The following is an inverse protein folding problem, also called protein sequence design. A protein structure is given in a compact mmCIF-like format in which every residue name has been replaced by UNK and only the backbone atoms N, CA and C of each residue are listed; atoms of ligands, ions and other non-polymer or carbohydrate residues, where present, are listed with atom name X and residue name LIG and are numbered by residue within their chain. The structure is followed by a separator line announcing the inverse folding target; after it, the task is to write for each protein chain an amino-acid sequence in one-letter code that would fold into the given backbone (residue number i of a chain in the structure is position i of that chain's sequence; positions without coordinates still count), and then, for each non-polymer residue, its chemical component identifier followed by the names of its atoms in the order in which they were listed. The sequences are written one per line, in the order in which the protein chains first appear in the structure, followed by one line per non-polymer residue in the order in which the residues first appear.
data_IF_184669821098
#
_entry.id   IF_184669821098
#
_cell.length_a   1.000
_cell.length_b   1.000
_cell.length_c   1.000
_cell.angle_alpha   90.00
_cell.angle_beta   90.00
_cell.angle_gamma   90.00
#
_symmetry.space_group_name_H-M   'P 1'
#
loop_
_entity.id
_entity.type
_entity.pdbx_description
1 polymer ?
#
# COMPACT_ATOMS: atom_id res chain seq x y z
N UNK A 1 -21.58 -13.19 18.23
CA UNK A 1 -22.01 -14.59 16.71
C UNK A 1 -20.39 -14.41 15.83
N UNK A 2 -19.18 -15.21 16.37
CA UNK A 2 -18.21 -15.17 15.61
C UNK A 2 -18.30 -16.11 13.97
N UNK A 3 -17.94 -14.98 13.55
CA UNK A 3 -17.57 -15.52 11.70
C UNK A 3 -16.51 -16.14 11.97
N UNK A 4 -16.37 -17.52 11.61
CA UNK A 4 -15.51 -18.41 11.54
C UNK A 4 -15.54 -18.22 9.67
N UNK A 5 -14.35 -17.42 9.20
CA UNK A 5 -14.32 -17.16 7.59
C UNK A 5 -13.15 -18.19 7.70
N UNK A 6 -13.90 -19.52 7.21
CA UNK A 6 -13.49 -20.93 6.94
C UNK A 6 -12.42 -20.88 5.39
N UNK A 7 -11.12 -20.14 6.22
CA UNK A 7 -10.07 -20.63 5.12
C UNK A 7 -10.50 -21.65 4.33
N UNK A 8 -10.58 -21.32 2.39
CA UNK A 8 -10.98 -22.01 1.39
C UNK A 8 -9.52 -22.84 1.42
N UNK A 9 -8.43 -23.30 1.85
CA UNK A 9 -7.82 -23.63 1.28
C UNK A 9 -7.61 -24.65 0.34
N UNK A 10 -7.34 -25.13 -0.78
CA UNK A 10 -7.16 -25.48 -2.00
C UNK A 10 -5.81 -26.34 -1.81
N UNK A 11 -5.36 -27.65 -2.26
CA UNK A 11 -4.35 -28.46 -2.28
C UNK A 11 -3.96 -28.68 -2.78
N UNK A 12 -2.62 -28.82 -4.18
CA UNK A 12 -1.99 -29.64 -5.09
C UNK A 12 -0.98 -30.87 -4.64
N UNK A 13 -1.26 -31.83 -5.22
CA UNK A 13 -0.09 -32.70 -5.32
C UNK A 13 0.82 -32.50 -5.88
N UNK A 14 2.25 -32.44 -5.43
CA UNK A 14 3.32 -32.97 -6.45
C UNK A 14 4.24 -33.73 -5.84
N UNK A 15 4.87 -34.92 -6.68
CA UNK A 15 5.73 -35.56 -5.96
C UNK A 15 5.97 -35.96 -4.48
N UNK A 16 4.25 -36.44 -3.81
CA UNK A 16 3.95 -37.15 -2.95
C UNK A 16 3.78 -35.83 -1.37
N UNK A 17 4.22 -34.53 -2.14
CA UNK A 17 3.79 -33.75 -0.72
C UNK A 17 2.96 -32.62 -1.17
N UNK A 18 1.80 -32.28 -0.55
CA UNK A 18 0.76 -31.76 -0.49
C UNK A 18 0.87 -29.85 -0.36
N UNK A 19 0.92 -29.62 -2.07
CA UNK A 19 1.29 -27.77 -1.55
C UNK A 19 0.14 -27.15 -1.34
N UNK A 20 -0.33 -25.94 -0.58
CA UNK A 20 -1.37 -25.54 -1.07
C UNK A 20 -1.41 -24.65 -2.10
N UNK A 21 -2.73 -24.23 -2.89
CA UNK A 21 -2.57 -23.76 -3.86
C UNK A 21 -2.99 -22.36 -3.32
N UNK A 22 -1.45 -21.41 -3.69
CA UNK A 22 -1.41 -19.75 -3.56
C UNK A 22 -2.29 -19.30 -3.85
N UNK A 23 -3.35 -18.60 -4.17
CA UNK A 23 -4.33 -17.56 -4.31
C UNK A 23 -3.81 -16.65 -3.43
N UNK A 24 -3.95 -15.10 -4.76
CA UNK A 24 -3.28 -14.07 -3.97
C UNK A 24 -3.95 -13.64 -2.90
N UNK A 25 -5.42 -13.72 -2.82
CA UNK A 25 -6.52 -12.87 -2.18
C UNK A 25 -7.85 -14.43 -1.95
N UNK A 26 -8.08 -14.01 -0.99
CA UNK A 26 -9.68 -14.93 -0.49
C UNK A 26 -10.37 -14.06 -1.39
N UNK A 27 -10.85 -12.79 -1.56
CA UNK A 27 -11.43 -12.17 -2.28
C UNK A 27 -11.10 -12.18 -3.66
N UNK A 28 -11.89 -12.72 -4.79
CA UNK A 28 -12.14 -12.70 -6.09
C UNK A 28 -11.74 -11.52 -7.06
N UNK A 29 -12.86 -10.57 -6.51
CA UNK A 29 -12.77 -8.91 -6.61
C UNK A 29 -11.57 -7.92 -6.07
N UNK A 30 -10.78 -8.23 -5.16
CA UNK A 30 -9.39 -7.62 -4.60
C UNK A 30 -7.98 -7.98 -5.77
N UNK A 31 -8.22 -9.55 -6.23
CA UNK A 31 -7.34 -9.55 -7.00
C UNK A 31 -7.48 -8.82 -8.98
N UNK A 32 -8.58 -8.58 -8.63
CA UNK A 32 -8.84 -8.19 -10.00
C UNK A 32 -8.72 -6.45 -10.18
N UNK A 33 -8.70 -6.35 -9.06
CA UNK A 33 -8.46 -4.71 -8.43
C UNK A 33 -6.90 -4.21 -8.51
N UNK A 34 -6.34 -3.39 -9.54
CA UNK A 34 -4.71 -3.18 -9.41
C UNK A 34 -4.91 -2.39 -8.55
N UNK A 35 -3.22 -2.51 -7.55
CA UNK A 35 -2.55 -1.91 -6.81
C UNK A 35 -2.58 -0.70 -7.12
N UNK A 36 -2.44 0.67 -6.96
CA UNK A 36 -1.92 2.38 -7.10
C UNK A 36 -0.43 1.77 -6.69
N UNK A 37 -0.06 3.64 -6.98
CA UNK A 37 1.51 3.45 -6.35
C UNK A 37 2.07 2.92 -5.23
N UNK A 38 0.76 3.33 -3.91
CA UNK A 38 1.38 3.19 -2.90
C UNK A 38 1.69 1.59 -2.51
N UNK A 39 0.54 1.08 -2.53
CA UNK A 39 0.07 -0.06 -2.81
C UNK A 39 0.92 -1.04 -3.22
N UNK A 40 1.62 -0.72 -4.50
CA UNK A 40 2.65 -1.55 -5.21
C UNK A 40 3.79 -1.38 -4.60
N UNK A 41 3.95 -0.44 -3.67
CA UNK A 41 5.37 -0.12 -3.18
C UNK A 41 5.72 -0.81 -1.93
N UNK A 42 4.67 -1.16 -1.15
CA UNK A 42 4.31 -1.76 0.02
C UNK A 42 4.53 -2.94 -0.10
N UNK A 43 4.09 -3.67 -1.24
CA UNK A 43 3.95 -4.87 -1.61
C UNK A 43 5.50 -5.47 -1.93
N UNK A 44 6.34 -4.36 -2.60
CA UNK A 44 7.25 -4.88 -3.36
C UNK A 44 8.36 -4.93 -1.72
N UNK A 45 8.33 -3.48 -0.88
CA UNK A 45 9.25 -3.48 0.30
C UNK A 45 8.96 -4.32 1.38
N UNK A 46 7.82 -4.82 1.22
CA UNK A 46 7.23 -6.67 2.09
C UNK A 46 8.06 -7.53 1.59
N UNK A 47 7.98 -7.95 0.43
CA UNK A 47 8.11 -9.32 -0.37
C UNK A 47 9.84 -9.06 -0.05
N UNK A 48 10.75 -7.91 -0.14
CA UNK A 48 11.81 -7.91 -0.13
C UNK A 48 12.81 -7.60 1.20
N UNK A 49 12.08 -6.91 2.12
CA UNK A 49 12.45 -7.03 3.67
C UNK A 49 11.93 -7.52 4.20
N UNK A 50 10.78 -8.38 4.34
CA UNK A 50 9.96 -8.96 4.99
C UNK A 50 9.10 -10.36 4.27
N UNK A 51 9.90 -11.39 3.61
CA UNK A 51 9.37 -12.44 2.74
C UNK A 51 8.95 -13.47 3.54
N UNK A 52 9.09 -14.08 5.01
CA UNK A 52 8.41 -14.58 5.72
C UNK A 52 6.70 -13.72 5.83
N UNK A 53 6.56 -12.93 6.29
CA UNK A 53 5.42 -12.09 6.44
C UNK A 53 4.49 -11.88 4.91
N UNK A 54 5.09 -11.75 3.86
CA UNK A 54 4.70 -11.45 2.60
C UNK A 54 4.27 -13.05 2.41
N UNK A 55 4.73 -14.36 2.55
CA UNK A 55 4.36 -15.57 2.26
C UNK A 55 2.91 -15.80 3.35
N UNK A 56 3.24 -15.16 4.27
CA UNK A 56 1.96 -15.78 5.38
C UNK A 56 0.82 -15.21 5.21
N UNK A 57 1.11 -13.97 4.72
CA UNK A 57 -0.19 -13.47 4.04
C UNK A 57 -0.56 -13.22 2.52
N UNK A 58 0.30 -13.88 2.03
CA UNK A 58 -0.05 -14.78 0.98
C UNK A 58 -1.13 -16.07 1.03
N UNK A 59 -0.38 -16.90 2.02
CA UNK A 59 -1.12 -18.51 1.89
C UNK A 59 -2.44 -17.81 2.72
N UNK A 60 -2.72 -17.12 3.42
CA UNK A 60 -3.69 -16.32 4.55
C UNK A 60 -4.81 -15.74 3.01
N UNK A 61 -3.98 -15.57 2.11
CA UNK A 61 -5.36 -14.94 1.17
C UNK A 61 -5.40 -13.36 1.55
N UNK A 62 -4.58 -12.52 2.47
CA UNK A 62 -5.12 -11.59 2.93
C UNK A 62 -4.16 -10.25 2.02
N UNK A 63 -3.26 -11.03 1.36
CA UNK A 63 -2.22 -9.78 0.67
C UNK A 63 -2.58 -8.81 0.41
N UNK A 64 -3.67 -8.86 -0.35
CA UNK A 64 -3.82 -7.58 -1.20
C UNK A 64 -4.92 -6.66 -0.73
N UNK A 65 -5.76 -7.35 -0.13
CA UNK A 65 -6.45 -6.96 0.66
C UNK A 65 -5.64 -5.71 1.88
N UNK A 66 -4.46 -6.10 2.32
CA UNK A 66 -3.40 -5.65 3.36
C UNK A 66 -2.85 -4.45 2.36
N UNK A 67 -2.65 -4.41 0.83
CA UNK A 67 -2.05 -3.56 0.13
C UNK A 67 -3.07 -2.33 -0.16
N UNK A 68 -4.31 -3.14 -0.57
CA UNK A 68 -5.31 -1.98 -0.70
C UNK A 68 -5.53 -0.56 0.64
N UNK A 69 -5.56 -1.80 1.61
CA UNK A 69 -5.77 -0.40 3.05
C UNK A 69 -4.22 0.61 3.44
N UNK A 70 -3.52 -0.08 2.73
CA UNK A 70 -1.51 0.80 3.46
C UNK A 70 -2.00 1.77 1.92
N UNK A 71 -2.48 1.50 0.64
CA UNK A 71 -2.82 2.35 -0.62
C UNK A 71 -3.83 3.75 0.22
N UNK A 72 -4.48 3.30 0.85
CA UNK A 72 -5.97 4.22 1.18
C UNK A 72 -5.30 5.42 2.22
N UNK A 73 -4.83 4.36 3.39
CA UNK A 73 -3.62 5.25 4.53
C UNK A 73 -3.02 6.20 3.48
N UNK A 74 -2.13 5.51 2.75
CA UNK A 74 -1.15 6.23 1.99
C UNK A 74 -1.75 7.59 1.70
N UNK A 75 -3.01 7.50 0.60
CA UNK A 75 -3.54 8.45 0.14
C UNK A 75 -4.31 9.32 1.31
N UNK A 76 -4.72 8.97 2.04
CA UNK A 76 -5.22 9.71 2.98
C UNK A 76 -4.24 11.14 4.00
N UNK A 77 -3.15 10.44 4.10
CA UNK A 77 -2.39 10.63 4.79
C UNK A 77 -1.08 11.73 3.93
N UNK A 78 -1.30 11.44 2.56
CA UNK A 78 -0.97 12.54 1.31
C UNK A 78 -1.52 13.72 1.36
N UNK A 79 -2.79 13.57 1.40
CA UNK A 79 -3.89 15.02 1.48
C UNK A 79 -3.76 15.64 2.40
N UNK A 80 -3.62 14.92 3.80
CA UNK A 80 -3.96 15.83 4.77
C UNK A 80 -2.41 16.59 5.15
N UNK A 81 -1.41 15.93 4.71
CA UNK A 81 0.24 16.48 5.03
C UNK A 81 0.44 17.51 3.91
N UNK A 82 0.04 17.65 2.45
CA UNK A 82 -0.23 18.81 1.27
C UNK A 82 -1.18 19.59 2.22
N UNK A 83 -2.22 19.74 2.73
CA UNK A 83 -3.13 20.52 3.55
C UNK A 83 -2.43 21.19 4.49
N UNK A 84 -1.69 20.15 5.46
CA UNK A 84 -0.79 20.86 6.71
C UNK A 84 0.70 21.47 6.27
N UNK A 85 1.22 21.46 4.87
CA UNK A 85 2.38 21.95 4.84
C UNK A 85 1.89 23.51 3.67
N UNK A 86 0.73 23.13 3.04
CA UNK A 86 0.21 24.83 2.41
C UNK A 86 -0.07 25.61 3.33
N UNK A 87 -0.39 25.10 5.11
CA UNK A 87 -0.69 26.21 5.84
C UNK A 87 0.55 26.57 5.96
N UNK A 88 1.58 26.13 6.51
CA UNK A 88 2.85 26.15 7.02
C UNK A 88 3.57 26.70 5.59
N UNK A 89 3.39 26.83 4.59
CA UNK A 89 4.30 27.18 3.79
C UNK A 89 2.89 27.64 2.42
N UNK A 90 1.96 28.95 2.82
CA UNK A 90 1.51 29.32 1.48
C UNK A 90 2.09 29.70 0.07
N UNK A 91 0.99 29.61 -0.49
CA UNK A 91 1.40 30.28 -1.88
C UNK A 91 2.60 30.85 -1.98
N UNK A 92 2.95 31.47 -3.16
CA UNK A 92 3.93 32.72 -3.22
C UNK A 92 2.81 33.17 -3.66
N UNK A 93 2.71 34.49 -3.43
CA UNK A 93 2.69 35.92 -4.04
C UNK A 93 2.82 36.17 -5.05
N UNK A 94 2.62 35.50 -6.29
CA UNK A 94 3.55 35.88 -7.65
C UNK A 94 2.41 35.40 -8.49
N UNK A 95 2.87 36.24 -9.90
CA UNK A 95 2.07 35.69 -11.21
C UNK A 95 2.94 34.94 -12.16
N UNK A 96 4.51 34.58 -11.32
CA UNK A 96 4.83 33.60 -11.54
C UNK A 96 3.96 32.36 -11.98
N UNK A 97 4.09 31.28 -12.74
CA UNK A 97 3.30 30.28 -13.18
C UNK A 97 4.42 29.06 -12.83
N UNK A 98 5.37 29.03 -12.73
CA UNK A 98 6.53 28.30 -12.61
C UNK A 98 7.28 28.13 -11.53
N UNK A 99 7.49 29.50 -10.54
CA UNK A 99 7.81 29.49 -9.19
C UNK A 99 6.65 28.69 -8.67
N UNK A 100 5.44 29.36 -8.78
CA UNK A 100 4.22 28.75 -8.02
C UNK A 100 4.11 27.06 -8.55
N UNK A 101 4.80 26.51 -9.49
CA UNK A 101 4.30 24.87 -10.18
C UNK A 101 5.59 24.29 -9.26
N UNK A 102 6.85 24.83 -9.12
CA UNK A 102 7.95 24.57 -7.80
C UNK A 102 7.55 24.39 -6.43
N UNK A 103 6.64 25.58 -6.24
CA UNK A 103 6.67 25.50 -5.10
C UNK A 103 5.67 24.09 -4.40
N UNK A 104 4.53 24.41 -5.14
CA UNK A 104 3.36 23.04 -5.35
C UNK A 104 4.48 21.63 -5.41
N UNK A 105 5.03 21.23 -6.36
CA UNK A 105 5.89 19.94 -6.63
C UNK A 105 6.88 19.67 -4.82
N UNK A 106 7.55 21.29 -4.62
CA UNK A 106 8.44 20.93 -3.36
C UNK A 106 7.50 20.15 -2.34
N UNK A 107 6.35 21.09 -1.52
CA UNK A 107 4.94 20.46 -0.66
C UNK A 107 5.19 19.20 -1.27
N UNK A 108 4.03 18.72 -2.39
CA UNK A 108 4.13 17.70 -2.47
C UNK A 108 5.07 16.09 -2.21
N UNK A 109 6.07 16.67 -3.00
CA UNK A 109 7.69 15.83 -2.33
C UNK A 109 8.03 15.37 -1.01
N UNK A 110 7.48 16.74 -0.57
CA UNK A 110 8.00 16.50 0.71
C UNK A 110 7.04 15.98 1.71
N UNK A 111 5.40 16.24 1.32
CA UNK A 111 4.84 14.85 1.91
C UNK A 111 4.40 13.82 1.39
N UNK A 112 4.83 13.36 -0.09
CA UNK A 112 5.74 11.82 -0.25
C UNK A 112 6.10 11.14 0.57
N UNK A 113 7.68 11.84 0.85
CA UNK A 113 8.75 11.45 1.43
C UNK A 113 8.11 10.70 3.11
N UNK A 114 7.29 11.65 3.71
CA UNK A 114 6.61 11.59 5.08
C UNK A 114 6.10 10.17 4.61
N UNK A 115 4.97 10.61 3.86
CA UNK A 115 4.03 8.87 3.26
C UNK A 115 4.71 7.81 3.10
N UNK A 116 5.62 8.10 2.53
CA UNK A 116 6.56 6.40 1.84
C UNK A 116 6.77 5.87 3.72
N UNK A 117 8.05 7.09 4.52
CA UNK A 117 8.75 6.44 5.48
C UNK A 117 7.64 6.34 6.99
N UNK A 118 6.36 7.10 7.05
CA UNK A 118 5.19 6.49 7.75
C UNK A 118 4.65 5.16 7.71
N UNK A 119 3.93 4.87 6.19
CA UNK A 119 3.09 3.96 6.18
C UNK A 119 3.62 2.89 5.07
N UNK A 120 4.29 3.56 3.82
CA UNK A 120 4.37 2.32 2.95
C UNK A 120 6.13 1.71 3.40
N UNK A 121 6.79 1.95 3.93
CA UNK A 121 8.02 1.61 4.53
C UNK A 121 8.15 0.66 5.62
N UNK A 122 7.06 0.83 6.94
CA UNK A 122 6.76 0.75 7.95
C UNK A 122 6.57 -0.90 8.18
N UNK A 123 7.19 -1.50 8.79
CA UNK A 123 6.88 -3.29 9.17
C UNK A 123 5.85 -3.24 10.09
N UNK A 124 4.68 -4.17 9.54
CA UNK A 124 3.27 -4.38 10.13
C UNK A 124 2.94 -5.62 10.58
#
# INVERSE_FOLDING_TARGET
MDKKDTLKLSFQERDGLLYPNLSISNEAETDQQPLGKYGRMALNHLRQHHPQRFLILQMQGDLMEKMHQVEQEALEKMEQLTDQLLRLQPMPRTDDTLERTRHLSQIRNTAEELVLNDIVLKPR
#
